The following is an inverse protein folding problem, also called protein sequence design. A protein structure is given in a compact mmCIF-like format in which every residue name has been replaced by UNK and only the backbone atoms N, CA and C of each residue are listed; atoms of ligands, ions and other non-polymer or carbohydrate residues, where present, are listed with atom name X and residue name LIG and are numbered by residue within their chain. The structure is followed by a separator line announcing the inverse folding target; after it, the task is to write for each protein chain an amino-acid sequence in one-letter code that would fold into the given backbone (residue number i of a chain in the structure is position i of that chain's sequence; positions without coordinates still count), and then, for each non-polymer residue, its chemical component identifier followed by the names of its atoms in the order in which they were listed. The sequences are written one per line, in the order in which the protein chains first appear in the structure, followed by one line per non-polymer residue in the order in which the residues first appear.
data_IF_504401717031
#
_entry.id   IF_504401717031
#
_cell.length_a   1.000
_cell.length_b   1.000
_cell.length_c   1.000
_cell.angle_alpha   90.00
_cell.angle_beta   90.00
_cell.angle_gamma   90.00
#
_symmetry.space_group_name_H-M   'P 1'
#
loop_
_entity.id
_entity.type
_entity.pdbx_description
1 polymer ?
#
# COMPACT_ATOMS: atom_id res chain seq x y z
N UNK A 1 12.07 32.47 15.00
CA UNK A 1 11.90 31.30 15.04
C UNK A 1 13.18 30.74 13.58
N UNK A 2 13.04 31.87 12.74
CA UNK A 2 13.80 31.56 10.81
C UNK A 2 15.06 32.11 11.46
N UNK A 3 15.30 32.90 12.76
CA UNK A 3 16.63 33.38 12.62
C UNK A 3 17.34 32.32 13.41
N UNK A 4 16.59 32.01 13.99
CA UNK A 4 17.83 30.84 15.25
C UNK A 4 17.90 29.54 14.23
N UNK A 5 16.70 29.33 13.34
CA UNK A 5 17.28 28.15 12.71
C UNK A 5 18.28 28.19 11.28
N UNK A 6 18.72 29.89 11.11
CA UNK A 6 19.67 30.14 10.20
C UNK A 6 21.09 29.94 10.90
N UNK A 7 20.73 30.70 12.18
CA UNK A 7 22.13 30.77 12.80
C UNK A 7 22.82 28.99 13.64
N UNK A 8 21.91 28.24 13.52
CA UNK A 8 22.08 26.71 14.00
C UNK A 8 22.14 25.78 12.67
N UNK A 9 22.17 26.33 11.34
CA UNK A 9 22.28 26.13 10.40
C UNK A 9 21.52 24.63 9.85
N UNK A 10 20.20 24.86 10.57
CA UNK A 10 19.32 23.95 10.16
C UNK A 10 18.77 23.83 9.12
N UNK A 11 18.76 22.78 7.97
CA UNK A 11 18.17 23.34 6.72
C UNK A 11 16.76 23.11 6.96
N UNK A 12 15.66 24.02 6.67
CA UNK A 12 14.04 23.78 6.63
C UNK A 12 13.83 22.78 5.46
N UNK A 13 14.82 22.25 4.91
CA UNK A 13 14.71 21.15 3.42
C UNK A 13 15.25 19.59 3.70
N UNK A 14 16.20 19.71 4.97
CA UNK A 14 16.90 18.70 5.50
C UNK A 14 15.90 17.91 6.16
N UNK A 15 14.77 18.00 6.48
CA UNK A 15 13.96 17.19 7.57
C UNK A 15 12.60 16.78 6.50
N UNK A 16 12.19 17.76 5.72
CA UNK A 16 11.50 16.96 4.58
C UNK A 16 11.85 15.64 3.87
N UNK A 17 13.59 16.09 3.12
CA UNK A 17 13.89 14.96 2.40
C UNK A 17 13.85 13.82 3.01
N UNK A 18 14.21 13.61 4.45
CA UNK A 18 14.20 12.26 5.06
C UNK A 18 12.65 11.35 4.54
N UNK A 19 11.48 12.75 5.28
CA UNK A 19 10.29 12.21 5.19
C UNK A 19 9.73 11.53 3.27
N UNK A 20 10.47 11.79 2.29
CA UNK A 20 10.37 10.86 1.26
C UNK A 20 10.80 9.68 0.95
N UNK A 21 11.60 9.21 1.80
CA UNK A 21 12.59 7.85 1.57
C UNK A 21 11.47 6.94 1.51
N UNK A 22 10.53 6.58 2.67
CA UNK A 22 9.76 5.87 2.46
C UNK A 22 8.94 5.52 0.95
N UNK A 23 8.92 7.01 0.37
CA UNK A 23 7.70 6.47 -0.77
C UNK A 23 8.82 5.97 -1.95
N UNK A 24 10.09 7.06 -2.09
CA UNK A 24 10.88 6.12 -3.20
C UNK A 24 11.05 4.61 -2.87
N UNK A 25 10.99 4.21 -1.75
CA UNK A 25 11.20 2.69 -1.53
C UNK A 25 10.02 2.00 -1.61
N UNK A 26 8.71 2.93 -1.72
CA UNK A 26 6.92 2.33 -2.14
C UNK A 26 7.19 2.21 -3.32
N UNK A 27 7.66 2.84 -4.36
CA UNK A 27 7.38 2.79 -5.92
C UNK A 27 7.98 1.43 -6.32
N UNK A 28 8.86 1.01 -5.98
CA UNK A 28 9.84 -0.07 -6.41
C UNK A 28 8.60 -1.45 -5.95
N UNK A 29 8.40 -1.09 -4.68
CA UNK A 29 7.59 -2.14 -3.86
C UNK A 29 6.08 -2.72 -4.48
N UNK A 30 5.64 -1.36 -4.99
CA UNK A 30 4.36 -1.02 -5.55
C UNK A 30 4.66 -2.00 -7.07
N UNK A 31 5.77 -1.62 -7.66
CA UNK A 31 5.48 -2.25 -8.98
C UNK A 31 6.07 -3.67 -8.79
N UNK A 32 6.75 -4.28 -7.69
CA UNK A 32 6.92 -5.68 -7.83
C UNK A 32 5.69 -6.48 -7.31
N UNK A 33 4.81 -5.91 -6.61
CA UNK A 33 3.77 -6.54 -5.82
C UNK A 33 2.64 -6.78 -7.64
N UNK A 34 2.75 -5.72 -7.70
CA UNK A 34 1.93 -5.49 -9.26
C UNK A 34 2.47 -6.52 -10.15
N UNK A 35 3.45 -6.82 -10.97
CA UNK A 35 4.56 -7.26 -11.88
C UNK A 35 4.97 -8.77 -11.21
N UNK A 36 3.98 -9.62 -10.71
CA UNK A 36 4.78 -11.09 -10.11
C UNK A 36 5.21 -11.71 -10.88
N UNK A 37 4.89 -11.82 -11.79
CA UNK A 37 5.69 -12.21 -12.84
C UNK A 37 7.16 -12.01 -13.04
N UNK A 38 7.03 -11.02 -13.28
CA UNK A 38 8.48 -9.98 -14.12
C UNK A 38 9.02 -9.95 -12.98
N UNK A 39 8.82 -9.84 -11.68
CA UNK A 39 9.38 -9.10 -10.64
C UNK A 39 10.24 -10.60 -9.82
N UNK A 40 9.24 -11.32 -9.25
CA UNK A 40 9.26 -12.59 -8.64
C UNK A 40 10.16 -13.90 -9.19
N UNK A 41 8.67 -14.20 -10.29
CA UNK A 41 9.16 -15.38 -11.18
C UNK A 41 9.96 -15.05 -12.25
N UNK A 42 10.91 -13.66 -12.34
CA UNK A 42 12.08 -12.98 -12.80
C UNK A 42 11.65 -13.65 -13.96
N UNK A 43 10.46 -13.23 -15.04
CA UNK A 43 10.11 -13.41 -16.31
C UNK A 43 10.24 -12.13 -17.33
N UNK A 44 11.13 -12.27 -18.28
CA UNK A 44 10.90 -11.47 -19.28
C UNK A 44 9.69 -10.60 -19.67
N UNK A 45 9.50 -9.23 -19.46
CA UNK A 45 8.45 -8.76 -19.52
C UNK A 45 7.16 -9.05 -21.27
N UNK A 46 8.07 -9.49 -21.96
CA UNK A 46 7.48 -10.47 -22.84
C UNK A 46 6.63 -12.22 -22.59
N UNK A 47 7.59 -12.59 -21.90
CA UNK A 47 7.00 -13.86 -21.47
C UNK A 47 6.04 -13.37 -19.92
N UNK A 48 5.90 -12.52 -19.64
CA UNK A 48 5.43 -12.52 -18.37
C UNK A 48 3.39 -11.82 -19.37
N UNK A 49 3.27 -11.19 -20.43
CA UNK A 49 2.50 -10.60 -21.49
C UNK A 49 1.91 -12.01 -22.03
N UNK A 50 3.01 -13.08 -22.31
CA UNK A 50 2.30 -14.26 -22.97
C UNK A 50 1.60 -15.22 -22.12
N UNK A 51 2.38 -15.02 -20.95
CA UNK A 51 1.22 -15.93 -19.74
C UNK A 51 -0.05 -15.60 -19.44
N UNK A 52 0.16 -13.93 -19.26
CA UNK A 52 -1.36 -13.30 -18.83
C UNK A 52 -2.72 -13.54 -20.38
N UNK A 53 -1.85 -13.58 -21.17
CA UNK A 53 -3.09 -13.72 -22.68
C UNK A 53 -3.25 -15.07 -22.35
N UNK A 54 -2.67 -16.16 -21.98
CA UNK A 54 -2.56 -17.19 -22.53
C UNK A 54 -3.97 -17.98 -20.94
N UNK A 55 -3.61 -17.07 -19.80
CA UNK A 55 -4.27 -17.37 -18.83
C UNK A 55 -5.76 -16.37 -19.18
N UNK A 56 -5.78 -15.41 -19.38
CA UNK A 56 -6.92 -14.62 -19.72
C UNK A 56 -7.72 -15.41 -20.81
N UNK A 57 -7.75 -15.84 -22.18
CA UNK A 57 -8.23 -16.84 -22.70
C UNK A 57 -8.83 -17.75 -22.08
N UNK A 58 -8.04 -18.14 -21.55
CA UNK A 58 -9.03 -19.70 -20.50
C UNK A 58 -9.68 -18.80 -19.80
N UNK A 59 -9.74 -18.44 -19.11
CA UNK A 59 -10.27 -17.61 -17.94
C UNK A 59 -10.67 -16.38 -17.24
N UNK A 60 -11.19 -15.72 -18.54
CA UNK A 60 -11.66 -14.09 -18.90
C UNK A 60 -12.43 -14.00 -17.80
N UNK A 61 -13.27 -14.25 -16.90
CA UNK A 61 -14.14 -13.75 -16.37
C UNK A 61 -13.32 -13.40 -15.13
N UNK A 62 -12.05 -14.38 -14.75
CA UNK A 62 -11.45 -13.36 -13.66
C UNK A 62 -10.46 -12.51 -13.83
N UNK A 63 -10.53 -11.42 -15.28
CA UNK A 63 -9.87 -10.63 -15.03
C UNK A 63 -10.62 -9.59 -15.51
N UNK A 64 -11.95 -9.28 -14.24
CA UNK A 64 -13.05 -8.48 -14.56
C UNK A 64 -12.41 -7.25 -14.28
N UNK A 65 -11.41 -6.83 -12.69
CA UNK A 65 -12.02 -5.93 -12.23
C UNK A 65 -10.77 -4.51 -12.40
N UNK A 66 -9.57 -4.85 -12.89
CA UNK A 66 -8.28 -3.91 -13.18
C UNK A 66 -7.14 -3.91 -13.53
N UNK A 67 -7.00 -3.53 -14.80
CA UNK A 67 -6.01 -4.02 -15.71
C UNK A 67 -4.38 -3.86 -14.80
N UNK A 68 -4.75 -3.08 -14.19
CA UNK A 68 -3.01 -3.08 -13.28
C UNK A 68 -2.73 -4.25 -12.53
N UNK A 69 -3.56 -5.15 -12.20
CA UNK A 69 -3.36 -6.31 -11.31
C UNK A 69 -3.59 -7.82 -12.30
N UNK A 70 -3.50 -7.39 -13.39
CA UNK A 70 -3.32 -8.65 -14.51
C UNK A 70 -2.56 -9.74 -14.02
N UNK A 71 -1.09 -9.29 -13.89
CA UNK A 71 -0.24 -10.22 -13.53
C UNK A 71 -0.16 -11.19 -12.13
N UNK A 72 -1.15 -10.44 -11.19
CA UNK A 72 -1.49 -11.14 -10.16
C UNK A 72 -2.28 -12.04 -9.62
N UNK A 73 -3.49 -11.81 -10.79
CA UNK A 73 -4.48 -12.78 -11.00
C UNK A 73 -3.77 -13.90 -12.02
N UNK A 74 -3.06 -13.80 -12.53
CA UNK A 74 -2.39 -14.36 -13.45
C UNK A 74 -1.89 -15.43 -12.66
N UNK A 75 -0.70 -14.52 -12.20
CA UNK A 75 0.44 -15.83 -11.33
C UNK A 75 -0.43 -16.77 -10.12
N UNK A 76 -1.47 -16.17 -10.03
CA UNK A 76 -2.39 -17.02 -9.13
C UNK A 76 -3.02 -18.37 -9.58
N UNK A 77 -3.02 -18.27 -11.08
CA UNK A 77 -3.77 -19.08 -11.53
C UNK A 77 -3.09 -20.00 -12.63
N UNK A 78 -1.78 -19.04 -12.46
CA UNK A 78 -0.36 -20.51 -12.94
C UNK A 78 -0.29 -22.02 -12.73
N UNK A 79 -0.66 -22.45 -11.86
CA UNK A 79 -0.60 -23.66 -11.21
C UNK A 79 -1.83 -24.80 -12.15
N UNK A 80 -2.90 -23.78 -11.78
CA UNK A 80 -4.31 -24.31 -12.71
C UNK A 80 -4.25 -24.80 -14.17
N UNK A 81 -3.81 -23.51 -15.27
CA UNK A 81 -3.34 -23.74 -16.46
C UNK A 81 -1.80 -24.10 -16.78
N UNK A 82 -1.34 -25.09 -15.99
CA UNK A 82 -0.05 -25.22 -16.47
C UNK A 82 0.27 -26.16 -17.50
N UNK A 83 -0.90 -27.08 -17.79
CA UNK A 83 -0.81 -27.36 -19.23
C UNK A 83 -0.98 -26.47 -20.62
N UNK A 84 -1.81 -25.38 -20.15
CA UNK A 84 -2.05 -24.87 -21.79
C UNK A 84 -0.76 -23.79 -21.78
N UNK A 85 -0.21 -23.49 -20.50
CA UNK A 85 1.14 -22.77 -20.63
C UNK A 85 2.42 -23.51 -20.96
N UNK A 86 2.80 -24.40 -20.94
CA UNK A 86 3.67 -25.47 -21.58
C UNK A 86 3.66 -25.27 -23.14
N UNK A 87 2.27 -25.91 -23.26
CA UNK A 87 1.73 -25.96 -24.59
C UNK A 87 2.03 -24.53 -25.97
N UNK A 88 1.71 -23.65 -24.99
CA UNK A 88 1.69 -22.14 -25.47
C UNK A 88 3.06 -21.16 -25.17
N UNK A 89 3.78 -22.04 -24.82
CA UNK A 89 5.40 -21.30 -24.32
C UNK A 89 6.26 -22.14 -24.05
N UNK A 90 6.92 -22.83 -24.86
CA UNK A 90 8.05 -23.64 -25.50
C UNK A 90 9.28 -23.30 -24.08
N UNK A 91 9.62 -24.44 -23.73
CA UNK A 91 10.81 -23.86 -22.50
C UNK A 91 10.15 -23.47 -20.95
N UNK A 92 9.39 -23.21 -20.61
CA UNK A 92 8.75 -22.37 -19.54
C UNK A 92 9.17 -23.60 -18.85
N UNK A 93 9.86 -23.20 -17.30
CA UNK A 93 10.56 -23.58 -16.36
C UNK A 93 9.40 -23.77 -15.51
N UNK A 94 9.19 -24.85 -14.61
CA UNK A 94 8.31 -25.57 -13.70
C UNK A 94 8.08 -24.85 -12.36
N UNK A 95 9.60 -24.00 -11.83
CA UNK A 95 9.52 -22.92 -10.82
C UNK A 95 8.68 -22.11 -11.63
N UNK A 96 7.97 -21.43 -12.81
CA UNK A 96 7.43 -20.51 -13.18
C UNK A 96 5.72 -21.34 -13.33
N UNK A 97 5.85 -22.75 -13.64
CA UNK A 97 4.27 -23.20 -13.63
C UNK A 97 4.20 -23.75 -12.27
N UNK A 98 4.86 -23.74 -10.69
CA UNK A 98 4.45 -23.99 -9.42
C UNK A 98 3.60 -22.59 -9.19
N UNK A 99 4.09 -21.42 -9.77
CA UNK A 99 2.89 -20.02 -9.99
C UNK A 99 3.48 -19.68 -8.19
N UNK A 100 2.41 -18.69 -7.95
CA UNK A 100 3.09 -17.73 -6.45
C UNK A 100 1.72 -18.06 -5.31
N UNK A 101 2.32 -18.99 -4.17
CA UNK A 101 1.17 -18.74 -3.50
C UNK A 101 0.99 -17.42 -2.24
N UNK A 102 -0.16 -16.79 -2.82
CA UNK A 102 -0.64 -15.59 -2.27
C UNK A 102 -1.42 -15.75 -1.14
N UNK A 103 -1.77 -16.93 -0.81
CA UNK A 103 -2.73 -17.70 0.51
C UNK A 103 -1.25 -16.84 2.16
N UNK A 104 -2.24 -16.67 3.21
CA UNK A 104 -1.76 -15.96 4.18
C UNK A 104 -2.75 -15.87 5.10
N UNK A 105 -3.00 -16.89 5.97
CA UNK A 105 -4.15 -17.61 6.90
C UNK A 105 -5.38 -17.47 6.50
N UNK A 106 -5.23 -18.09 5.05
CA UNK A 106 -6.56 -18.19 4.27
C UNK A 106 -7.13 -17.19 3.84
N UNK A 107 -6.17 -15.96 4.21
CA UNK A 107 -6.37 -14.60 2.99
C UNK A 107 -5.49 -14.73 1.87
N UNK A 108 -6.58 -14.03 0.85
CA UNK A 108 -5.81 -13.79 -0.64
C UNK A 108 -4.52 -12.75 -0.53
N UNK A 109 -3.39 -12.25 -0.17
CA UNK A 109 -2.65 -10.82 -0.48
C UNK A 109 -2.89 -10.36 -1.80
N UNK A 110 -3.04 -11.27 -2.84
CA UNK A 110 -2.90 -10.56 -4.19
C UNK A 110 -4.08 -9.92 -4.30
N UNK A 111 -5.18 -10.04 -3.34
CA UNK A 111 -6.38 -9.50 -3.87
C UNK A 111 -6.70 -8.26 -3.69
N UNK A 112 -7.43 -7.36 -4.03
CA UNK A 112 -7.78 -5.90 -3.71
C UNK A 112 -8.88 -5.85 -3.25
N UNK A 113 -8.57 -5.55 -2.00
CA UNK A 113 -10.31 -5.13 -1.11
C UNK A 113 -11.25 -4.37 -1.48
N UNK A 114 -12.50 -5.10 -1.76
CA UNK A 114 -12.95 -4.23 -2.29
C UNK A 114 -14.18 -3.12 -1.18
N UNK A 115 -13.97 -1.89 -1.49
CA UNK A 115 -14.75 -0.89 -0.47
C UNK A 115 -16.33 -1.18 -0.45
N UNK A 116 -16.63 -2.02 -1.63
CA UNK A 116 -18.28 -1.67 -1.42
C UNK A 116 -19.28 -3.32 -0.67
N UNK A 117 -18.99 -3.36 0.67
CA UNK A 117 -19.35 -3.77 1.64
C UNK A 117 -21.06 -4.73 1.32
N UNK A 118 -21.93 -3.51 0.64
CA UNK A 118 -23.20 -3.37 0.45
C UNK A 118 -23.93 -3.95 -0.57
N UNK A 119 -22.57 -4.40 -1.55
CA UNK A 119 -22.78 -4.97 -3.19
C UNK A 119 -23.43 -6.18 -3.39
N UNK A 120 -24.35 -6.45 -4.32
CA UNK A 120 -24.75 -7.44 -4.35
C UNK A 120 -23.47 -8.62 -4.71
N UNK A 121 -22.27 -8.21 -5.54
CA UNK A 121 -21.47 -8.95 -6.00
C UNK A 121 -20.33 -9.50 -4.63
N UNK A 122 -20.68 -8.91 -3.40
CA UNK A 122 -19.93 -9.21 -2.42
C UNK A 122 -19.70 -10.13 -2.09
N UNK A 123 -18.54 -11.18 -2.32
CA UNK A 123 -18.30 -12.71 -1.70
C UNK A 123 -18.10 -12.42 0.03
N UNK A 124 -19.32 -13.06 0.68
CA UNK A 124 -19.11 -13.44 2.00
C UNK A 124 -18.34 -14.68 2.47
N UNK A 125 -17.05 -14.42 2.44
CA UNK A 125 -16.03 -15.82 2.29
C UNK A 125 -14.70 -14.72 3.53
N UNK A 126 -13.75 -15.84 3.83
CA UNK A 126 -12.64 -15.32 4.63
C UNK A 126 -11.89 -14.51 3.86
N UNK A 127 -11.15 -14.89 2.75
CA UNK A 127 -10.56 -13.85 1.68
C UNK A 127 -10.54 -12.91 1.79
N UNK A 128 -12.48 -12.79 1.36
CA UNK A 128 -12.67 -10.92 0.85
C UNK A 128 -12.81 -9.92 2.40
N UNK A 129 -13.40 -11.11 3.44
CA UNK A 129 -13.58 -10.39 4.48
C UNK A 129 -12.07 -10.62 5.30
N UNK A 130 -10.99 -11.12 5.45
CA UNK A 130 -9.80 -10.49 5.63
C UNK A 130 -8.60 -10.19 5.10
N UNK A 131 -9.04 -9.55 3.56
CA UNK A 131 -8.57 -8.32 3.08
C UNK A 131 -9.26 -6.76 3.07
N UNK A 132 -10.49 -7.20 3.47
CA UNK A 132 -11.07 -5.73 4.23
C UNK A 132 -10.37 -5.78 5.56
N UNK A 133 -10.43 -6.19 6.70
CA UNK A 133 -9.85 -6.20 7.64
C UNK A 133 -8.28 -5.86 7.54
N UNK A 134 -7.75 -6.21 7.00
CA UNK A 134 -6.19 -5.89 7.04
C UNK A 134 -5.97 -4.12 6.98
N UNK A 135 -7.23 -3.98 5.08
CA UNK A 135 -6.94 -2.45 4.93
C UNK A 135 -7.48 -1.36 6.19
N UNK A 136 -8.42 -1.87 6.75
CA UNK A 136 -9.18 -1.24 8.10
C UNK A 136 -8.24 -1.13 9.44
N UNK A 137 -7.65 -2.47 9.53
CA UNK A 137 -6.76 -2.41 10.52
C UNK A 137 -5.53 -1.43 10.64
N UNK A 138 -5.37 -1.90 9.25
CA UNK A 138 -3.66 -0.82 8.99
C UNK A 138 -4.14 1.01 9.13
N UNK A 139 -5.38 0.91 8.57
CA UNK A 139 -5.89 2.32 8.32
C UNK A 139 -6.03 3.24 10.08
N UNK A 140 -6.82 2.11 10.83
CA UNK A 140 -6.88 2.42 12.18
C UNK A 140 -5.58 1.80 12.93
N UNK A 141 -4.41 1.26 12.90
CA UNK A 141 -3.22 1.79 13.61
C UNK A 141 -2.87 2.91 12.90
N UNK A 142 -2.54 3.14 11.95
CA UNK A 142 -1.77 4.55 11.38
C UNK A 142 -2.99 6.10 12.15
N UNK A 143 -4.34 6.26 12.32
CA UNK A 143 -5.06 6.79 13.60
C UNK A 143 -4.88 6.86 14.78
N UNK A 144 -4.26 5.83 15.18
CA UNK A 144 -3.71 5.65 16.29
C UNK A 144 -2.32 6.04 16.54
N UNK A 145 -1.64 5.92 15.78
CA UNK A 145 -0.09 6.54 15.89
C UNK A 145 -0.48 7.86 15.46
N UNK A 146 -1.40 7.94 14.74
CA UNK A 146 -1.28 10.28 14.56
C UNK A 146 -2.15 10.64 16.08
N UNK A 147 -2.85 9.90 16.69
CA UNK A 147 -3.01 10.82 17.86
C UNK A 147 -2.34 10.58 18.85
N UNK A 148 -1.26 9.91 19.15
CA UNK A 148 -0.07 9.03 19.75
C UNK A 148 0.77 10.23 19.66
N UNK A 149 1.36 10.82 18.45
CA UNK A 149 2.09 11.54 17.91
C UNK A 149 1.28 13.13 18.21
N UNK A 150 0.35 13.02 17.93
CA UNK A 150 -0.18 14.69 17.79
C UNK A 150 -0.37 14.81 20.26
N UNK A 151 -0.21 14.17 20.72
CA UNK A 151 0.29 14.12 22.71
C UNK A 151 1.04 14.38 22.66
N UNK A 152 2.30 13.44 21.89
CA UNK A 152 3.35 13.46 22.69
C UNK A 152 4.21 15.03 21.69
N UNK A 153 3.61 15.19 20.69
CA UNK A 153 4.19 16.66 20.06
C UNK A 153 3.79 17.68 20.00
N UNK A 154 3.65 18.36 21.88
CA UNK A 154 2.80 19.39 21.59
C UNK A 154 4.11 20.79 20.77
N UNK A 155 3.80 21.39 20.04
CA UNK A 155 4.05 22.79 19.88
C UNK A 155 4.38 23.40 20.62
N UNK A 156 5.36 23.84 21.29
CA UNK A 156 6.11 24.57 22.29
C UNK A 156 6.46 26.18 21.56
N UNK A 157 4.80 26.95 21.68
CA UNK A 157 5.03 28.42 21.39
C UNK A 157 5.89 29.26 22.99
N UNK A 158 6.52 29.85 23.13
CA UNK A 158 6.70 30.32 24.34
C UNK A 158 6.36 32.19 23.85
N UNK A 159 5.80 32.72 24.80
CA UNK A 159 5.95 34.19 24.72
C UNK A 159 6.76 34.84 24.77
N UNK A 160 7.00 36.33 25.02
CA UNK A 160 8.13 37.46 25.41
C UNK A 160 8.90 36.75 26.26
N UNK A 161 8.61 36.47 27.69
CA UNK A 161 8.51 36.55 28.70
C UNK A 161 8.98 34.90 29.08
N UNK A 162 8.87 33.99 27.67
CA UNK A 162 9.68 32.56 27.83
C UNK A 162 8.71 31.55 28.71
N UNK A 163 7.57 31.77 28.79
CA UNK A 163 6.10 30.98 29.50
C UNK A 163 5.44 29.97 28.25
N UNK A 164 5.30 29.14 28.36
CA UNK A 164 4.86 28.11 26.94
C UNK A 164 3.51 28.87 27.37
N UNK A 165 2.64 29.58 25.51
CA UNK A 165 1.80 29.93 25.30
C UNK A 165 0.66 28.93 24.58
N UNK A 166 0.05 28.05 25.55
CA UNK A 166 -1.05 26.70 25.05
C UNK A 166 -1.86 27.00 23.65
N UNK A 167 -2.69 28.49 24.31
CA UNK A 167 -3.66 28.71 23.18
C UNK A 167 -3.20 29.74 22.17
N UNK A 168 -1.83 30.35 22.23
CA UNK A 168 -1.27 30.90 21.30
C UNK A 168 -0.89 29.85 19.75
N UNK A 169 -0.21 28.89 20.64
CA UNK A 169 0.19 27.36 19.75
C UNK A 169 -0.51 26.39 18.80
N UNK A 170 -1.95 26.48 19.87
CA UNK A 170 -3.28 26.28 19.44
C UNK A 170 -3.83 26.87 18.15
N UNK A 171 -3.90 27.75 17.91
CA UNK A 171 -4.60 28.58 17.27
C UNK A 171 -3.87 29.32 16.35
N UNK A 172 -2.32 29.02 15.67
CA UNK A 172 -1.35 29.53 15.18
C UNK A 172 -1.93 28.87 13.25
N UNK A 173 -2.08 29.79 12.27
CA UNK A 173 -2.40 29.32 11.03
C UNK A 173 -1.19 27.79 10.55
N UNK A 174 -0.08 27.81 11.23
CA UNK A 174 0.94 26.85 10.97
C UNK A 174 0.42 25.44 11.52
N UNK A 175 0.06 25.65 13.08
CA UNK A 175 -0.98 24.29 13.66
C UNK A 175 -2.62 23.95 12.78
N UNK A 176 -2.78 24.88 12.08
CA UNK A 176 -4.43 24.44 11.59
C UNK A 176 -3.96 24.03 10.66
N UNK A 177 -2.75 23.94 9.41
CA UNK A 177 -2.50 23.24 8.51
C UNK A 177 -1.66 22.36 8.41
N UNK A 178 -0.92 22.36 9.48
CA UNK A 178 -0.79 20.83 9.97
C UNK A 178 -1.45 19.97 10.27
N UNK A 179 -2.40 20.18 11.36
CA UNK A 179 -3.78 18.99 11.29
C UNK A 179 -4.35 18.41 10.46
N UNK A 180 -4.63 20.24 9.00
CA UNK A 180 -5.41 19.27 8.33
C UNK A 180 -4.56 18.39 7.50
N UNK A 181 -3.08 18.93 7.00
CA UNK A 181 -2.38 17.89 6.64
C UNK A 181 -1.96 16.32 7.30
N UNK A 182 -2.01 15.97 8.64
CA UNK A 182 -2.07 15.31 9.38
C UNK A 182 -3.66 14.66 9.35
N UNK A 183 -4.32 14.76 9.53
CA UNK A 183 -5.85 14.47 9.12
C UNK A 183 -6.39 13.84 7.33
N UNK A 184 -5.57 14.06 6.88
CA UNK A 184 -5.44 13.63 5.59
C UNK A 184 -4.56 12.79 5.25
N UNK A 185 -3.34 12.14 5.73
CA UNK A 185 -2.67 11.17 5.52
C UNK A 185 -3.32 9.98 5.73
N UNK A 186 -4.01 9.85 6.84
CA UNK A 186 -5.05 8.21 7.74
C UNK A 186 -6.28 8.62 6.31
N UNK A 187 -6.59 9.54 6.37
CA UNK A 187 -7.68 9.69 5.26
C UNK A 187 -7.14 8.82 3.30
N UNK A 188 -6.05 9.13 3.28
CA UNK A 188 -5.43 8.94 1.90
C UNK A 188 -4.65 7.45 2.00
N UNK A 189 -4.64 7.32 3.38
CA UNK A 189 -3.81 5.71 3.54
C UNK A 189 -4.86 4.49 3.00
N UNK A 190 -6.00 5.02 3.64
CA UNK A 190 -7.20 4.44 3.75
C UNK A 190 -7.68 4.43 2.21
N UNK A 191 -8.01 5.27 1.28
CA UNK A 191 -8.11 5.31 0.18
C UNK A 191 -6.84 4.51 -0.85
N UNK A 192 -5.98 4.61 -0.22
CA UNK A 192 -4.66 3.96 -1.42
C UNK A 192 -5.18 2.20 -0.49
N UNK A 193 -5.61 1.83 0.60
CA UNK A 193 -5.40 0.87 1.10
C UNK A 193 -6.57 -0.03 0.28
N UNK A 194 -7.78 0.37 -0.36
CA UNK A 194 -8.88 0.20 -0.84
C UNK A 194 -8.28 -0.18 -2.58
N UNK A 195 -7.07 0.50 -2.78
CA UNK A 195 -7.06 0.49 -4.55
C UNK A 195 -5.62 -0.56 -4.33
N UNK A 196 -4.77 -1.05 -3.94
CA UNK A 196 -3.72 -1.60 -3.46
C UNK A 196 -4.53 -3.18 -3.06
N UNK A 197 -3.11 -4.29 -3.29
CA UNK A 197 -3.12 -5.29 -2.78
C UNK A 197 -3.45 -5.97 -1.37
N UNK A 198 -3.92 -6.32 -1.13
CA UNK A 198 -4.25 -6.83 0.63
C UNK A 198 -2.58 -7.06 1.17
N UNK A 199 -2.00 -7.25 0.24
CA UNK A 199 -0.17 -7.76 0.91
C UNK A 199 0.17 -6.15 0.85
N UNK A 200 -0.06 -5.35 0.65
CA UNK A 200 0.60 -3.82 0.72
C UNK A 200 -0.28 -3.19 1.79
N UNK A 201 -1.15 -3.50 2.30
CA UNK A 201 -1.66 -2.93 3.15
C UNK A 201 -1.44 -3.52 4.44
N UNK A 202 -1.13 -4.66 4.56
CA UNK A 202 -0.63 -5.63 5.18
C UNK A 202 0.86 -5.19 5.71
N UNK A 203 1.77 -5.01 4.83
CA UNK A 203 3.25 -4.31 4.76
C UNK A 203 2.85 -2.97 5.63
N UNK A 204 1.83 -2.32 5.36
CA UNK A 204 1.93 -0.93 6.06
C UNK A 204 1.34 -0.94 7.41
N UNK A 205 0.08 -2.02 7.71
CA UNK A 205 0.34 -2.47 9.26
C UNK A 205 1.02 -2.68 9.63
N UNK A 206 2.66 -3.54 9.65
CA UNK A 206 3.46 -4.59 10.07
C UNK A 206 4.85 -2.77 10.46
N UNK A 207 4.11 -2.13 9.22
CA UNK A 207 5.62 -1.01 9.60
C UNK A 207 5.11 0.26 10.37
N UNK A 208 3.78 -0.14 10.34
CA UNK A 208 3.13 0.94 11.72
C UNK A 208 3.08 0.30 12.85
N UNK A 209 3.37 -0.75 12.85
CA UNK A 209 3.38 -1.33 14.68
C UNK A 209 4.97 -1.17 15.45
#
# INVERSE_FOLDING_TARGET
IQELQKSEGVSMGGGCLWSFIPILILFPLFAVIRQPITYILMQSADTAKQIVEVIKTAAPDMFTSNAAYEQVVAAQLIPQYAAELRAAIPGISEVVLAGINFDFLGINLGAVPQFNVFSASWVWDWAHIGAFLIALTSAACQLLQMVISQKTNDSVITDEKGVQDKETAKNSQQNQSMKVMMWMMPLMSLWIGFTVSAGLSLYWFIGGV
#
